data_IF_069819543283
#
_entry.id   IF_069819543283
#
_cell.length_a   1.000
_cell.length_b   1.000
_cell.length_c   1.000
_cell.angle_alpha   90.00
_cell.angle_beta   90.00
_cell.angle_gamma   90.00
#
_symmetry.space_group_name_H-M   'P 1'
#
loop_
_entity.id
_entity.type
_entity.pdbx_description
1 polymer ?
#
# COMPACT_ATOMS: atom_id res chain seq x y z
N UNK A 1 17.30 30.05 -35.08
CA UNK A 1 16.83 28.94 -35.08
C UNK A 1 17.51 27.52 -34.70
N UNK A 2 19.24 27.64 -34.17
CA UNK A 2 20.04 26.73 -33.39
C UNK A 2 19.66 26.95 -31.94
N UNK A 3 19.92 27.92 -31.56
CA UNK A 3 19.15 27.99 -30.24
C UNK A 3 18.64 27.47 -29.48
N UNK A 4 17.11 28.26 -30.41
CA UNK A 4 15.91 27.90 -29.74
C UNK A 4 15.65 26.10 -29.90
N UNK A 5 16.28 25.51 -30.63
CA UNK A 5 16.05 23.91 -30.78
C UNK A 5 16.77 23.03 -29.65
N UNK A 6 17.44 23.76 -29.18
CA UNK A 6 18.16 23.57 -27.71
C UNK A 6 17.42 23.50 -26.60
N UNK A 7 16.33 24.63 -25.83
CA UNK A 7 16.12 25.30 -24.99
C UNK A 7 14.76 24.15 -25.03
N UNK A 8 13.73 23.80 -26.36
CA UNK A 8 13.01 23.10 -26.25
C UNK A 8 13.63 21.69 -25.97
N UNK A 9 14.78 21.41 -26.03
CA UNK A 9 15.17 19.88 -25.80
C UNK A 9 15.72 19.54 -24.50
N UNK A 10 15.92 20.75 -23.79
CA UNK A 10 16.36 20.95 -22.23
C UNK A 10 14.97 20.50 -21.44
N UNK A 11 14.14 21.22 -21.99
CA UNK A 11 12.73 21.27 -21.47
C UNK A 11 12.04 20.11 -21.35
N UNK A 12 12.35 19.20 -22.48
CA UNK A 12 11.43 17.64 -22.48
C UNK A 12 12.14 16.96 -21.95
N UNK A 13 13.47 17.06 -21.66
CA UNK A 13 14.29 16.38 -20.81
C UNK A 13 14.08 16.24 -19.01
N UNK A 14 13.32 17.37 -18.85
CA UNK A 14 13.05 17.98 -17.50
C UNK A 14 11.61 17.33 -17.06
N UNK A 15 11.28 16.92 -17.66
CA UNK A 15 9.65 17.08 -17.78
C UNK A 15 9.74 15.34 -17.61
N UNK A 16 10.92 14.62 -17.28
CA UNK A 16 11.39 13.30 -17.09
C UNK A 16 11.03 13.50 -15.69
N UNK A 17 10.42 13.52 -14.61
CA UNK A 17 10.20 13.28 -13.67
C UNK A 17 9.98 12.08 -13.04
N UNK A 18 11.29 11.14 -12.52
CA UNK A 18 11.29 10.11 -12.06
C UNK A 18 10.56 9.55 -11.00
N UNK A 19 9.50 8.47 -11.06
CA UNK A 19 8.87 8.12 -9.97
C UNK A 19 10.62 7.39 -8.96
N UNK A 20 10.75 8.09 -8.40
CA UNK A 20 11.47 8.16 -7.01
C UNK A 20 10.62 7.89 -5.64
N UNK A 21 10.44 6.43 -4.67
CA UNK A 21 10.16 6.87 -3.54
C UNK A 21 10.52 8.27 -2.48
N UNK A 22 9.72 8.77 -1.97
CA UNK A 22 9.69 9.67 -1.33
C UNK A 22 10.15 9.37 0.34
N UNK A 23 11.33 10.28 1.04
CA UNK A 23 11.55 9.35 2.02
C UNK A 23 10.14 9.87 3.94
N UNK A 24 9.95 9.14 4.29
CA UNK A 24 9.45 9.76 5.09
C UNK A 24 10.21 9.35 6.71
N UNK A 25 9.60 9.85 7.63
CA UNK A 25 10.79 9.44 9.06
C UNK A 25 9.07 9.48 10.52
N UNK A 26 9.63 8.70 11.31
CA UNK A 26 8.42 8.88 12.21
C UNK A 26 7.53 9.95 12.60
N UNK A 27 6.73 10.05 13.10
CA UNK A 27 5.79 11.26 12.81
C UNK A 27 5.59 11.79 11.56
N UNK A 28 6.16 11.80 10.28
CA UNK A 28 5.98 12.33 8.95
C UNK A 28 4.68 11.93 8.82
N UNK A 29 4.10 12.70 7.65
CA UNK A 29 3.10 12.88 6.66
C UNK A 29 3.35 13.57 5.58
N UNK A 30 3.53 12.70 3.95
CA UNK A 30 3.77 13.16 2.88
C UNK A 30 2.73 12.72 1.79
N UNK A 31 2.70 13.46 1.32
CA UNK A 31 1.86 13.67 -0.21
C UNK A 31 2.28 12.52 -1.07
N UNK A 32 1.20 11.61 -1.94
CA UNK A 32 2.06 10.81 -2.63
C UNK A 32 0.57 10.48 -3.64
N UNK A 33 0.55 11.56 -4.82
CA UNK A 33 -0.58 12.09 -5.17
C UNK A 33 -1.36 11.74 -5.60
N UNK A 34 -1.91 12.74 -4.09
CA UNK A 34 -3.42 13.02 -3.81
C UNK A 34 -3.56 11.83 -2.52
N UNK A 35 -2.91 11.22 -1.80
CA UNK A 35 -2.82 10.27 -0.45
C UNK A 35 -1.72 10.86 0.55
N UNK A 36 -2.37 11.28 1.32
CA UNK A 36 -1.58 11.43 3.04
C UNK A 36 -0.96 10.52 3.03
N UNK A 37 0.51 9.85 3.13
CA UNK A 37 0.82 9.05 3.82
C UNK A 37 1.69 8.88 4.90
N UNK A 38 0.89 8.67 6.14
CA UNK A 38 1.58 8.87 7.59
C UNK A 38 2.56 7.49 7.67
N UNK A 39 3.58 7.89 8.46
CA UNK A 39 4.25 6.78 9.35
C UNK A 39 4.45 7.12 10.67
N UNK A 40 4.80 5.92 11.83
CA UNK A 40 4.75 5.92 12.52
C UNK A 40 5.49 4.90 13.62
N UNK A 41 6.25 5.07 14.36
CA UNK A 41 7.25 4.03 14.89
C UNK A 41 6.38 3.89 16.44
N UNK A 42 5.65 2.65 16.54
CA UNK A 42 4.76 2.22 17.86
C UNK A 42 5.34 1.84 18.99
N UNK A 43 6.73 0.96 18.93
CA UNK A 43 7.56 0.39 19.81
C UNK A 43 8.87 0.16 19.40
N UNK A 44 9.47 0.05 20.37
CA UNK A 44 11.01 -0.08 19.70
C UNK A 44 11.78 -0.89 21.02
N UNK A 45 12.12 -1.78 20.36
CA UNK A 45 12.55 -3.43 21.27
C UNK A 45 14.06 -3.79 21.02
N UNK A 46 15.26 -4.11 21.70
CA UNK A 46 16.64 -5.06 21.22
C UNK A 46 16.00 -6.88 21.12
N UNK A 47 16.70 -7.21 20.35
CA UNK A 47 16.85 -8.85 19.97
C UNK A 47 17.98 -9.00 19.54
N UNK A 48 18.22 -10.39 20.49
CA UNK A 48 19.46 -11.43 19.52
C UNK A 48 18.80 -12.26 18.63
N UNK A 49 19.10 -12.46 17.36
CA UNK A 49 19.15 -12.70 16.02
C UNK A 49 20.32 -13.99 16.18
N UNK A 50 19.96 -15.68 15.73
CA UNK A 50 21.68 -16.11 15.60
C UNK A 50 22.74 -15.85 15.88
N UNK A 51 23.16 -15.65 17.52
CA UNK A 51 23.75 -14.59 18.08
C UNK A 51 24.30 -13.22 17.62
N UNK A 52 23.56 -12.43 16.64
CA UNK A 52 23.55 -11.03 16.29
C UNK A 52 22.47 -10.56 17.12
N UNK A 53 22.74 -8.73 17.64
CA UNK A 53 22.18 -8.05 18.14
C UNK A 53 21.45 -7.06 17.55
N UNK A 54 20.13 -6.90 16.90
CA UNK A 54 18.94 -5.94 16.58
C UNK A 54 18.23 -5.42 17.20
N UNK A 55 18.16 -4.54 16.31
CA UNK A 55 16.43 -3.43 17.19
C UNK A 55 15.53 -3.93 16.09
N UNK A 56 14.22 -3.70 17.00
CA UNK A 56 13.00 -4.27 16.81
C UNK A 56 11.95 -3.32 16.84
N UNK A 57 11.68 -2.50 15.58
CA UNK A 57 10.68 -1.63 15.39
C UNK A 57 9.27 -2.25 15.29
N UNK A 58 8.24 -1.82 15.97
CA UNK A 58 6.62 -2.30 15.89
C UNK A 58 6.44 -0.64 15.05
N UNK A 59 6.16 -1.11 13.74
CA UNK A 59 5.70 0.56 13.16
C UNK A 59 4.09 0.18 12.39
N UNK A 60 3.35 1.55 12.08
CA UNK A 60 2.19 1.66 11.20
C UNK A 60 2.94 2.73 10.39
N UNK A 61 1.85 2.78 9.60
CA UNK A 61 1.10 3.51 8.07
C UNK A 61 -0.14 3.72 8.11
N UNK A 62 -0.39 4.73 7.49
CA UNK A 62 -2.01 5.16 7.08
C UNK A 62 -1.49 6.14 5.66
N UNK A 63 -3.08 5.49 4.85
CA UNK A 63 -3.33 6.54 3.71
C UNK A 63 -4.21 6.90 3.62
N UNK A 64 -4.63 8.20 3.29
CA UNK A 64 -5.69 9.00 3.83
C UNK A 64 -6.14 9.35 2.06
N UNK A 65 -7.15 9.22 1.48
CA UNK A 65 -7.62 9.48 0.35
C UNK A 65 -7.78 11.36 0.12
N UNK A 66 -7.13 11.98 -0.53
CA UNK A 66 -6.90 13.99 -0.67
C UNK A 66 -7.16 14.10 -1.84
N UNK A 67 -7.20 13.14 -3.16
CA UNK A 67 -6.88 13.21 -4.42
C UNK A 67 -8.18 13.93 -5.32
N UNK A 68 -9.51 14.08 -4.68
CA UNK A 68 -10.46 14.85 -4.80
C UNK A 68 -11.65 13.69 -5.83
N UNK A 69 -11.00 12.67 -5.67
CA UNK A 69 -11.77 11.75 -5.98
C UNK A 69 -11.64 10.65 -5.39
N UNK A 70 -13.10 9.50 -5.75
CA UNK A 70 -12.91 7.97 -4.76
C UNK A 70 -11.87 7.07 -5.48
N UNK A 71 -11.18 5.91 -5.41
CA UNK A 71 -9.94 5.11 -5.60
C UNK A 71 -10.96 4.03 -5.24
N UNK A 72 -11.30 3.62 -7.09
CA UNK A 72 -11.89 2.32 -7.50
C UNK A 72 -10.99 1.29 -8.03
N UNK A 73 -10.94 0.39 -7.26
CA UNK A 73 -10.37 -1.19 -8.63
C UNK A 73 -11.70 -2.28 -8.97
N UNK A 74 -12.21 -2.13 -9.73
CA UNK A 74 -13.01 -2.97 -9.94
C UNK A 74 -12.38 -4.30 -10.68
N UNK A 75 -12.75 -5.34 -10.55
CA UNK A 75 -13.36 -6.85 -10.90
C UNK A 75 -13.95 -6.78 -12.17
N UNK A 76 -13.26 -7.84 -12.88
CA UNK A 76 -13.72 -8.16 -14.83
C UNK A 76 -14.29 -9.42 -14.14
N UNK A 77 -14.62 -10.28 -13.18
CA UNK A 77 -15.28 -11.39 -12.59
C UNK A 77 -14.75 -11.65 -11.34
N UNK A 78 -15.61 -12.76 -11.08
CA UNK A 78 -15.59 -13.19 -9.87
C UNK A 78 -16.16 -14.67 -9.77
N UNK A 79 -15.52 -15.36 -9.34
CA UNK A 79 -13.85 -15.04 -8.46
C UNK A 79 -12.70 -14.74 -9.52
N UNK A 80 -12.07 -13.77 -8.84
CA UNK A 80 -10.68 -13.41 -9.42
C UNK A 80 -9.72 -13.15 -8.02
N UNK A 81 -8.52 -13.65 -8.67
CA UNK A 81 -7.36 -13.56 -7.94
C UNK A 81 -6.59 -12.13 -7.99
N UNK A 82 -6.77 -11.08 -7.28
CA UNK A 82 -6.38 -10.16 -6.96
C UNK A 82 -4.83 -10.11 -6.76
N UNK A 83 -3.73 -10.06 -7.17
CA UNK A 83 -2.15 -10.34 -7.07
C UNK A 83 -2.07 -8.21 -6.70
N UNK A 84 -2.14 -7.67 -6.88
CA UNK A 84 -1.59 -5.89 -7.08
C UNK A 84 -2.60 -5.20 -6.59
N UNK A 85 -3.96 -5.04 -5.80
CA UNK A 85 -4.53 -3.97 -5.12
C UNK A 85 -3.72 -3.11 -4.06
N UNK A 86 -2.42 -3.15 -3.86
CA UNK A 86 -1.98 -2.09 -3.07
C UNK A 86 -2.08 -0.69 -3.96
N UNK A 87 -2.06 0.30 -3.08
CA UNK A 87 -2.25 1.69 -3.42
C UNK A 87 -0.80 2.31 -3.04
N UNK A 88 -0.23 2.06 -1.97
CA UNK A 88 1.33 3.04 -1.57
C UNK A 88 1.81 1.73 -1.36
N UNK A 89 3.34 1.43 -1.52
CA UNK A 89 4.02 0.88 -0.79
C UNK A 89 4.51 1.52 0.34
N UNK A 90 5.16 1.38 1.37
CA UNK A 90 6.15 1.41 2.58
C UNK A 90 7.27 0.84 2.42
N UNK A 91 8.45 1.12 2.41
CA UNK A 91 9.42 0.37 2.09
C UNK A 91 10.76 0.39 2.88
N UNK A 92 11.32 -0.11 4.26
CA UNK A 92 12.44 -0.13 4.50
C UNK A 92 13.50 -0.67 4.34
N UNK A 93 14.46 0.22 4.16
CA UNK A 93 15.68 -0.05 3.50
C UNK A 93 16.62 -0.58 3.53
N UNK A 94 16.71 -0.57 4.97
CA UNK A 94 17.98 -0.90 6.03
C UNK A 94 16.67 -2.27 7.04
N UNK A 95 15.65 -2.70 6.39
CA UNK A 95 15.11 -4.10 6.90
C UNK A 95 15.92 -5.07 6.47
N UNK A 96 16.19 -6.17 8.06
CA UNK A 96 17.30 -6.99 7.27
C UNK A 96 16.03 -8.68 6.76
N UNK A 97 14.62 -8.14 7.43
CA UNK A 97 13.80 -9.39 7.08
C UNK A 97 14.44 -10.33 8.11
N UNK A 98 14.73 -10.86 8.99
CA UNK A 98 15.15 -11.52 9.75
C UNK A 98 13.73 -11.91 10.89
N UNK A 99 14.29 -13.39 11.21
CA UNK A 99 12.90 -13.99 11.90
C UNK A 99 11.67 -13.77 10.71
N UNK A 100 11.67 -13.68 9.60
CA UNK A 100 10.48 -13.72 8.96
C UNK A 100 9.75 -12.15 8.86
N UNK A 101 10.61 -11.04 9.47
CA UNK A 101 9.58 -9.99 9.66
C UNK A 101 9.63 -9.00 8.28
N UNK A 102 9.10 -8.23 8.41
CA UNK A 102 8.70 -7.71 6.80
C UNK A 102 9.83 -6.49 7.00
N UNK A 103 9.63 -6.27 5.44
CA UNK A 103 11.25 -5.01 4.63
C UNK A 103 9.90 -4.02 4.13
N UNK A 104 8.45 -4.30 4.49
CA UNK A 104 7.79 -3.14 3.78
C UNK A 104 6.76 -3.47 4.62
N UNK A 105 5.33 -2.29 4.25
CA UNK A 105 4.19 -2.07 3.89
C UNK A 105 3.37 -2.25 3.11
N UNK A 106 1.99 -2.70 2.72
CA UNK A 106 1.46 -2.56 1.43
C UNK A 106 -0.16 -1.95 1.71
N UNK A 107 -0.34 -0.57 1.47
CA UNK A 107 -1.46 -0.43 2.02
C UNK A 107 -2.43 -0.25 1.36
N UNK A 108 -3.50 -1.13 1.40
CA UNK A 108 -4.13 -1.96 0.44
C UNK A 108 -5.99 -1.26 0.49
N UNK A 109 -6.97 -1.13 -0.61
CA UNK A 109 -7.91 -0.57 -0.10
C UNK A 109 -9.17 -1.88 0.77
N UNK A 110 -9.85 -1.15 0.80
CA UNK A 110 -10.99 -2.05 1.13
C UNK A 110 -11.89 -2.98 0.45
N UNK A 111 -12.46 -4.04 0.26
CA UNK A 111 -12.91 -4.71 -0.64
C UNK A 111 -14.37 -4.62 -0.66
N UNK A 112 -15.13 -4.35 -1.55
CA UNK A 112 -16.61 -3.89 -1.90
C UNK A 112 -17.18 -5.00 -2.21
N UNK A 113 -17.91 -5.54 -1.14
CA UNK A 113 -18.67 -7.10 -1.13
C UNK A 113 -20.14 -6.61 -1.46
N UNK A 114 -20.62 -7.36 -2.03
CA UNK A 114 -22.26 -7.53 -2.56
C UNK A 114 -22.89 -8.81 -2.90
N UNK A 115 -23.81 -8.65 -1.98
CA UNK A 115 -24.91 -9.65 -1.82
C UNK A 115 -25.35 -10.00 -2.94
N UNK A 116 -25.07 -10.82 -3.65
CA UNK A 116 -26.47 -11.63 -5.33
C UNK A 116 -26.73 -12.42 -4.60
N UNK A 117 -28.14 -12.27 -4.77
CA UNK A 117 -29.29 -13.04 -4.93
C UNK A 117 -28.84 -14.15 -5.91
N UNK A 118 -29.08 -15.60 -5.82
CA UNK A 118 -29.15 -16.54 -6.82
C UNK A 118 -29.78 -17.52 -6.71
N UNK A 119 -30.57 -18.11 -7.74
CA UNK A 119 -31.79 -19.07 -7.66
C UNK A 119 -30.94 -20.04 -8.01
N UNK A 120 -31.07 -21.58 -7.58
CA UNK A 120 -30.83 -23.13 -7.84
C UNK A 120 -31.61 -23.91 -7.50
N UNK A 121 -31.41 -25.15 -7.79
CA UNK A 121 -32.22 -26.47 -7.19
C UNK A 121 -31.25 -26.96 -6.59
N UNK A 122 -31.65 -26.87 -4.90
CA UNK A 122 -31.36 -27.90 -3.79
C UNK A 122 -31.31 -29.07 -4.06
N UNK A 123 -30.60 -29.57 -3.07
CA UNK A 123 -30.39 -31.54 -2.93
C UNK A 123 -31.55 -32.09 -3.50
N UNK A 124 -32.68 -31.72 -2.79
CA UNK A 124 -34.18 -32.16 -3.04
C UNK A 124 -35.12 -31.65 -4.15
N UNK A 125 -34.07 -31.50 -5.42
CA UNK A 125 -34.81 -30.64 -6.51
C UNK A 125 -35.84 -29.48 -6.49
N UNK A 126 -35.87 -29.12 -5.45
CA UNK A 126 -36.51 -27.63 -5.37
C UNK A 126 -36.06 -26.09 -5.40
N UNK A 127 -36.46 -25.18 -6.14
CA UNK A 127 -35.82 -24.16 -6.73
C UNK A 127 -36.03 -23.46 -5.37
N UNK A 128 -34.97 -22.98 -5.28
CA UNK A 128 -34.77 -22.20 -4.30
C UNK A 128 -34.06 -20.34 -4.51
N UNK A 129 -33.82 -20.01 -3.96
CA UNK A 129 -33.29 -18.74 -3.65
C UNK A 129 -31.98 -18.29 -2.60
N UNK A 130 -31.08 -18.21 -2.54
CA UNK A 130 -29.36 -18.42 -1.41
C UNK A 130 -28.96 -16.71 -2.02
N UNK A 131 -28.28 -16.53 -0.81
CA UNK A 131 -27.20 -15.66 -1.23
C UNK A 131 -26.26 -15.43 -1.19
N UNK A 132 -25.18 -15.12 -2.23
CA UNK A 132 -23.58 -15.22 -2.14
C UNK A 132 -22.97 -14.05 -2.26
N UNK A 133 -22.27 -13.78 -1.24
CA UNK A 133 -21.55 -12.81 -1.01
C UNK A 133 -20.46 -12.76 -2.40
N UNK A 134 -20.11 -11.54 -2.95
CA UNK A 134 -19.53 -11.54 -4.47
C UNK A 134 -18.58 -9.78 -3.73
N UNK A 135 -17.46 -10.30 -3.64
CA UNK A 135 -16.77 -9.11 -3.99
C UNK A 135 -16.28 -8.36 -5.26
N UNK A 136 -17.01 -7.03 -5.66
CA UNK A 136 -17.24 -6.30 -6.63
C UNK A 136 -15.59 -5.56 -7.21
N UNK A 137 -14.65 -5.32 -6.24
CA UNK A 137 -14.00 -4.64 -6.40
C UNK A 137 -12.83 -4.05 -4.92
N UNK A 138 -12.44 -3.26 -5.03
CA UNK A 138 -11.70 -2.63 -3.88
C UNK A 138 -11.80 -1.10 -3.68
N UNK A 139 -12.17 -0.51 -2.96
CA UNK A 139 -12.19 1.33 -3.00
C UNK A 139 -11.44 1.90 -2.05
N UNK A 140 -11.34 3.00 -1.64
CA UNK A 140 -10.81 4.09 -1.01
C UNK A 140 -11.91 5.58 -1.38
N UNK A 141 -13.03 5.68 -0.74
CA UNK A 141 -13.32 7.33 -1.09
C UNK A 141 -12.89 8.29 -0.18
N UNK A 142 -13.41 9.23 -0.70
CA UNK A 142 -12.83 11.25 -0.59
C UNK A 142 -12.53 11.10 1.19
N UNK A 143 -11.47 10.98 1.70
CA UNK A 143 -11.49 11.08 3.23
C UNK A 143 -11.38 10.16 3.79
N UNK A 144 -11.38 8.73 3.30
CA UNK A 144 -11.67 7.67 3.83
C UNK A 144 -9.96 7.26 3.85
N UNK A 145 -9.45 6.79 5.22
CA UNK A 145 -8.09 6.32 5.57
C UNK A 145 -8.18 4.73 5.49
N UNK A 146 -6.70 3.96 4.71
CA UNK A 146 -6.71 3.06 5.25
C UNK A 146 -5.27 2.77 5.77
N UNK A 147 -5.28 1.65 6.61
CA UNK A 147 -4.09 1.50 7.89
C UNK A 147 -3.41 -0.02 8.02
N UNK A 148 -2.00 -0.07 8.16
CA UNK A 148 -1.54 -1.38 8.16
C UNK A 148 -0.37 -1.22 9.10
N UNK A 149 -0.09 -2.60 10.27
CA UNK A 149 0.88 -2.41 10.51
C UNK A 149 1.97 -3.75 10.42
N UNK A 150 3.58 -3.14 10.49
CA UNK A 150 4.64 -4.24 10.62
C UNK A 150 5.34 -4.25 11.88
N UNK A 151 6.13 -5.42 11.67
CA UNK A 151 7.22 -5.38 12.55
C UNK A 151 8.42 -5.19 11.62
N UNK A 152 9.93 -4.68 11.81
CA UNK A 152 11.21 -4.16 10.81
C UNK A 152 12.12 -4.33 12.12
N UNK A 153 13.16 -5.30 11.67
CA UNK A 153 14.13 -5.20 12.20
C UNK A 153 15.13 -4.61 11.39
N UNK A 154 16.32 -4.09 11.89
CA UNK A 154 17.17 -3.35 11.12
C UNK A 154 18.58 -3.58 12.31
N UNK A 155 19.87 -3.42 12.03
CA UNK A 155 20.96 -3.38 12.68
C UNK A 155 20.37 -2.57 14.53
N UNK A 156 21.51 -3.02 14.90
CA UNK A 156 21.49 -2.43 16.33
C UNK A 156 21.93 -0.91 16.48
N UNK A 157 21.07 0.13 17.16
CA UNK A 157 21.64 1.31 17.18
C UNK A 157 21.15 1.83 15.71
N UNK A 158 20.22 1.59 14.40
CA UNK A 158 19.98 1.97 13.62
C UNK A 158 18.54 2.28 13.65
N UNK A 159 18.01 3.53 13.21
CA UNK A 159 16.59 3.62 12.67
C UNK A 159 15.98 3.13 11.10
N UNK A 160 14.56 3.22 11.32
CA UNK A 160 14.20 2.80 10.24
C UNK A 160 14.37 3.44 9.15
N UNK A 161 15.24 3.31 8.09
CA UNK A 161 15.29 3.92 6.84
C UNK A 161 13.85 3.92 6.00
N UNK A 162 13.03 4.78 5.75
CA UNK A 162 12.19 4.19 5.13
C UNK A 162 11.76 5.49 3.97
N UNK A 163 11.13 4.71 2.91
CA UNK A 163 10.69 5.27 1.43
C UNK A 163 9.31 5.27 1.38
N UNK A 164 8.70 5.72 0.72
CA UNK A 164 7.04 5.88 0.21
C UNK A 164 7.15 6.04 -1.23
N UNK A 165 6.05 4.96 -1.71
CA UNK A 165 5.60 5.31 -3.22
C UNK A 165 4.56 4.48 -3.38
N UNK A 166 3.75 5.79 -4.25
CA UNK A 166 2.58 4.64 -5.37
C UNK A 166 2.62 3.65 -5.77
N UNK A 167 1.72 3.17 -5.95
CA UNK A 167 1.37 1.96 -7.03
C UNK A 167 0.44 1.93 -7.90
N UNK A 168 -0.62 2.47 -7.73
CA UNK A 168 -1.73 2.57 -8.29
C UNK A 168 -2.13 3.81 -8.64
#
# INVERSE_FOLDING_TARGET
MKKTIFLAVFFTISSLTSLHGQKITDGGTVDVNGLDVSFNILNKESVTVGGKNFDRYKVSATATNKSGNSINMRLASAPQIVINNALVEINCINATGAKLTSKKIDLKPKAHTLNVTYWAYNKEGKYVSSVLPVVAGYYLDLGDTVSDNAVFIVPQGEEPNVSVRKLQ
#
